data_IF_375134705688
#
_entry.id   IF_375134705688
#
_cell.length_a   1.000
_cell.length_b   1.000
_cell.length_c   1.000
_cell.angle_alpha   90.00
_cell.angle_beta   90.00
_cell.angle_gamma   90.00
#
_symmetry.space_group_name_H-M   'P 1'
#
loop_
_entity.id
_entity.type
_entity.pdbx_description
1 polymer ?
#
# COMPACT_ATOMS: atom_id res chain seq x y z
N UNK A 1 -23.95 9.23 -11.10
CA UNK A 1 -23.09 8.26 -11.72
C UNK A 1 -22.43 9.56 -11.72
N UNK A 2 -21.60 9.83 -10.22
CA UNK A 2 -20.68 10.88 -10.47
C UNK A 2 -19.06 10.48 -11.11
N UNK A 3 -19.03 11.09 -12.04
CA UNK A 3 -17.77 12.29 -12.31
C UNK A 3 -16.40 11.73 -12.02
N UNK A 4 -15.98 10.93 -10.85
CA UNK A 4 -14.32 10.73 -10.76
C UNK A 4 -14.48 9.17 -11.81
N UNK A 5 -13.37 9.13 -12.12
CA UNK A 5 -12.91 7.98 -12.13
C UNK A 5 -12.40 6.78 -11.41
N UNK A 6 -13.16 5.90 -10.84
CA UNK A 6 -12.96 5.12 -9.76
C UNK A 6 -12.95 4.06 -11.26
N UNK A 7 -11.84 3.40 -10.90
CA UNK A 7 -11.98 1.90 -12.07
C UNK A 7 -12.75 0.62 -11.35
N UNK A 8 -13.44 0.10 -10.86
CA UNK A 8 -13.97 -0.55 -10.07
C UNK A 8 -14.00 -2.30 -11.17
N UNK A 9 -13.12 -2.88 -10.88
CA UNK A 9 -12.90 -4.09 -12.03
C UNK A 9 -13.32 -5.42 -11.80
N UNK A 10 -13.23 -6.38 -11.88
CA UNK A 10 -13.41 -7.73 -11.25
C UNK A 10 -14.04 -8.38 -10.49
N UNK A 11 -15.33 -7.74 -10.08
CA UNK A 11 -15.88 -8.28 -9.11
C UNK A 11 -16.12 -9.63 -9.05
N UNK A 12 -15.93 -9.94 -7.76
CA UNK A 12 -16.33 -12.24 -7.43
C UNK A 12 -17.36 -11.75 -5.80
N UNK A 13 -17.74 -12.82 -6.17
CA UNK A 13 -18.52 -13.52 -5.19
C UNK A 13 -18.56 -14.17 -4.13
N UNK A 14 -18.63 -13.64 -3.00
CA UNK A 14 -17.67 -15.29 -1.75
C UNK A 14 -19.12 -16.49 -2.50
N UNK A 15 -18.05 -17.67 -2.32
CA UNK A 15 -19.45 -18.86 -2.67
C UNK A 15 -20.87 -18.70 -1.29
N UNK A 16 -20.34 -18.07 -0.11
CA UNK A 16 -21.60 -17.95 0.53
C UNK A 16 -22.68 -16.48 0.46
N UNK A 17 -22.33 -16.04 -0.58
CA UNK A 17 -23.09 -15.10 -0.66
C UNK A 17 -23.51 -13.95 -0.07
N UNK A 18 -22.30 -13.92 0.87
CA UNK A 18 -22.24 -12.48 1.68
C UNK A 18 -21.83 -11.79 1.59
N UNK A 19 -20.53 -11.71 0.90
CA UNK A 19 -19.17 -10.64 0.31
C UNK A 19 -19.08 -10.01 -0.77
N UNK A 20 -18.52 -9.21 -1.56
CA UNK A 20 -17.97 -9.05 -2.75
C UNK A 20 -16.64 -8.59 -2.50
N UNK A 21 -15.76 -9.55 -3.44
CA UNK A 21 -14.62 -8.91 -3.19
C UNK A 21 -14.18 -8.19 -4.91
N UNK A 22 -13.69 -7.26 -4.92
CA UNK A 22 -12.95 -6.41 -6.29
C UNK A 22 -12.12 -5.80 -6.18
N UNK A 23 -11.90 -5.12 -7.26
CA UNK A 23 -10.20 -4.56 -7.68
C UNK A 23 -11.08 -2.85 -7.27
N UNK A 24 -10.28 -1.85 -6.59
CA UNK A 24 -10.48 -0.57 -6.67
C UNK A 24 -9.43 0.24 -6.94
N UNK A 25 -9.43 1.20 -8.08
CA UNK A 25 -8.80 1.95 -8.26
C UNK A 25 -8.64 3.46 -8.67
N UNK A 26 -8.05 4.32 -7.77
CA UNK A 26 -8.22 5.71 -7.77
C UNK A 26 -7.37 6.42 -9.08
N UNK A 27 -8.22 7.46 -9.50
CA UNK A 27 -7.38 8.35 -10.50
C UNK A 27 -6.20 8.22 -11.05
N UNK A 28 -5.23 8.31 -9.80
CA UNK A 28 -3.78 8.22 -10.27
C UNK A 28 -3.06 7.19 -8.77
N UNK A 29 -3.83 6.31 -8.25
CA UNK A 29 -3.53 5.64 -7.63
C UNK A 29 -3.23 4.26 -8.44
N UNK A 30 -2.41 2.87 -7.52
CA UNK A 30 -2.02 1.73 -7.93
C UNK A 30 -3.69 1.07 -7.62
N UNK A 31 -4.04 -0.08 -8.33
CA UNK A 31 -5.12 -0.77 -7.59
C UNK A 31 -4.53 -1.60 -6.67
N UNK A 32 -6.36 -1.56 -5.54
CA UNK A 32 -5.86 -2.92 -4.70
C UNK A 32 -6.72 -3.38 -4.62
N UNK A 33 -7.08 -4.73 -3.85
CA UNK A 33 -7.95 -5.71 -2.84
C UNK A 33 -8.75 -4.95 -2.43
N UNK A 34 -10.19 -5.10 -2.58
CA UNK A 34 -11.31 -4.76 -1.76
C UNK A 34 -12.26 -5.73 -1.47
N UNK A 35 -12.90 -5.67 -0.33
CA UNK A 35 -13.81 -6.29 -0.45
C UNK A 35 -14.87 -5.45 0.63
N UNK A 36 -16.12 -5.86 0.28
CA UNK A 36 -17.37 -5.45 0.72
C UNK A 36 -18.71 -6.35 1.37
N UNK A 37 -19.48 -5.96 2.05
CA UNK A 37 -21.30 -6.90 2.68
C UNK A 37 -22.25 -6.93 0.86
N UNK A 38 -22.60 -7.62 0.50
CA UNK A 38 -23.52 -7.93 -0.71
C UNK A 38 -24.59 -6.32 -0.81
N UNK A 39 -24.85 -5.62 0.52
CA UNK A 39 -25.99 -4.60 0.73
C UNK A 39 -24.56 -3.12 0.09
N UNK A 40 -23.63 -3.26 0.32
CA UNK A 40 -22.28 -2.10 -0.16
C UNK A 40 -21.52 -1.36 1.04
N UNK A 41 -22.05 -2.44 2.13
CA UNK A 41 -21.80 -1.62 3.19
C UNK A 41 -20.34 -2.49 3.85
N UNK A 42 -19.56 -1.67 5.00
CA UNK A 42 -18.14 -2.26 5.84
C UNK A 42 -17.19 -2.51 3.99
N UNK A 43 -17.06 -1.65 3.36
CA UNK A 43 -15.84 -1.49 2.73
C UNK A 43 -14.41 -1.64 3.10
N UNK A 44 -13.93 -2.76 3.16
CA UNK A 44 -12.61 -2.94 3.61
C UNK A 44 -11.25 -3.04 2.50
N UNK A 45 -10.00 -2.06 2.74
CA UNK A 45 -8.77 -2.82 1.62
C UNK A 45 -8.32 -4.23 2.24
N UNK A 46 -8.09 -4.55 1.73
CA UNK A 46 -7.53 -6.20 2.23
C UNK A 46 -6.16 -6.03 1.11
N UNK A 47 -5.32 -5.24 -0.01
CA UNK A 47 -4.24 -5.07 -0.16
C UNK A 47 -3.89 -3.63 0.18
N UNK A 48 -2.11 -3.43 -0.07
CA UNK A 48 -1.50 -2.72 -0.41
C UNK A 48 -1.06 -1.38 -1.61
N UNK A 49 -1.84 -1.73 -2.45
CA UNK A 49 -1.92 -0.82 -3.74
C UNK A 49 -0.44 -1.01 -4.68
N UNK A 50 -0.40 -2.22 -4.56
CA UNK A 50 0.82 -3.27 -5.41
C UNK A 50 0.30 -3.48 -6.82
N UNK A 51 -0.43 -2.32 -7.22
CA UNK A 51 -1.51 -3.09 -8.48
C UNK A 51 -2.07 -4.41 -8.50
N UNK A 52 -2.60 -4.75 -7.48
CA UNK A 52 -3.56 -5.75 -7.18
C UNK A 52 -4.20 -6.44 -8.27
N UNK A 53 -4.56 -7.33 -8.88
CA UNK A 53 -5.84 -7.55 -9.23
C UNK A 53 -6.39 -9.26 -9.13
N UNK A 54 -7.45 -9.64 -9.85
CA UNK A 54 -8.20 -11.07 -10.56
C UNK A 54 -8.49 -11.49 -8.80
N UNK A 55 -8.53 -11.21 -7.78
CA UNK A 55 -9.40 -11.61 -6.55
C UNK A 55 -10.41 -13.12 -7.19
N UNK A 56 -9.95 -13.77 -6.04
CA UNK A 56 -11.22 -15.19 -6.73
C UNK A 56 -11.00 -16.09 -5.41
N UNK A 57 -12.14 -16.10 -4.55
CA UNK A 57 -12.29 -16.66 -3.17
C UNK A 57 -12.60 -18.08 -3.15
N UNK A 58 -11.69 -18.23 -2.06
CA UNK A 58 -11.76 -19.84 -1.79
C UNK A 58 -13.45 -20.65 -1.56
N UNK A 59 -13.63 -21.99 -2.01
CA UNK A 59 -14.78 -22.56 -1.71
C UNK A 59 -15.92 -21.93 -0.72
N UNK A 60 -14.88 -22.14 0.20
CA UNK A 60 -15.45 -22.20 1.88
C UNK A 60 -15.70 -20.45 2.28
N UNK A 61 -15.49 -19.48 1.03
CA UNK A 61 -15.76 -18.29 1.62
C UNK A 61 -14.84 -17.92 2.98
N UNK A 62 -13.32 -18.16 3.35
CA UNK A 62 -12.87 -18.03 4.24
C UNK A 62 -11.46 -17.05 3.19
N UNK A 63 -10.88 -17.42 2.21
CA UNK A 63 -9.64 -17.04 1.98
C UNK A 63 -10.21 -16.30 0.45
N UNK A 64 -8.84 -14.97 0.33
CA UNK A 64 -9.12 -14.50 -0.87
C UNK A 64 -7.84 -14.53 -2.16
N UNK A 65 -7.66 -15.51 -2.76
CA UNK A 65 -6.32 -15.21 -3.44
C UNK A 65 -6.14 -14.22 -4.95
N UNK A 66 -5.10 -13.58 -5.11
CA UNK A 66 -4.78 -12.04 -5.63
C UNK A 66 -3.53 -12.22 -6.04
N UNK A 67 -3.63 -11.42 -7.35
CA UNK A 67 -2.07 -10.84 -8.00
C UNK A 67 -1.61 -9.79 -7.64
N UNK A 68 -0.31 -10.36 -7.02
CA UNK A 68 0.14 -8.67 -6.32
C UNK A 68 1.68 -8.19 -6.78
N UNK A 69 1.42 -7.35 -7.42
CA UNK A 69 3.29 -6.38 -8.59
C UNK A 69 4.23 -6.25 -7.42
N UNK A 70 5.01 -6.80 -7.57
CA UNK A 70 6.40 -6.50 -6.87
C UNK A 70 7.56 -5.52 -7.26
N UNK A 71 8.13 -5.30 -7.22
CA UNK A 71 9.22 -4.48 -7.76
C UNK A 71 9.82 -5.19 -9.64
N UNK A 72 9.92 -4.68 -10.02
CA UNK A 72 10.87 -4.91 -11.80
C UNK A 72 9.50 -5.61 -12.51
N UNK A 73 8.19 -5.39 -12.01
CA UNK A 73 6.93 -5.97 -12.48
C UNK A 73 6.52 -7.26 -12.13
N UNK A 74 7.78 -8.36 -11.67
CA UNK A 74 7.22 -9.15 -11.02
C UNK A 74 5.49 -9.30 -10.49
N UNK A 75 5.03 -10.61 -10.71
CA UNK A 75 3.63 -10.60 -10.59
C UNK A 75 3.83 -12.08 -9.35
N UNK A 76 3.04 -12.42 -8.31
CA UNK A 76 3.17 -13.00 -7.34
C UNK A 76 1.81 -13.31 -6.58
N UNK A 77 1.73 -14.80 -6.09
CA UNK A 77 0.43 -14.76 -5.60
C UNK A 77 0.12 -14.55 -4.09
N UNK A 78 -0.60 -13.93 -3.43
CA UNK A 78 -0.54 -13.60 -2.40
C UNK A 78 -2.26 -14.19 -1.88
N UNK A 79 -2.37 -14.85 -0.67
CA UNK A 79 -3.89 -15.13 0.03
C UNK A 79 -4.10 -13.80 1.43
N UNK A 80 -4.84 -14.11 1.22
CA UNK A 80 -5.76 -13.19 2.83
C UNK A 80 -6.61 -14.02 3.20
N UNK A 81 -6.53 -14.79 4.47
CA UNK A 81 -7.50 -15.02 5.47
C UNK A 81 -8.50 -14.14 5.95
N UNK A 82 -9.77 -13.83 5.39
CA UNK A 82 -10.80 -12.54 5.77
C UNK A 82 -10.78 -12.58 7.45
N UNK A 83 -11.22 -13.65 8.09
CA UNK A 83 -11.46 -13.35 9.48
C UNK A 83 -10.02 -12.89 10.42
N UNK A 84 -9.24 -13.58 9.56
CA UNK A 84 -8.01 -13.43 10.34
C UNK A 84 -7.51 -11.50 10.14
N UNK A 85 -7.85 -11.34 9.13
CA UNK A 85 -7.37 -9.48 8.49
C UNK A 85 -8.15 -8.69 8.99
N UNK A 86 -9.57 -9.29 9.11
CA UNK A 86 -10.47 -8.08 9.78
C UNK A 86 -10.54 -8.36 11.39
N UNK A 87 -10.40 -9.22 11.92
CA UNK A 87 -9.81 -9.02 13.47
C UNK A 87 -8.33 -8.54 13.88
N UNK A 88 -7.20 -8.63 12.81
CA UNK A 88 -6.30 -7.62 13.13
C UNK A 88 -6.59 -6.18 12.64
N UNK A 89 -7.48 -6.01 11.75
CA UNK A 89 -7.97 -4.48 12.87
C UNK A 89 -8.90 -3.94 13.06
N UNK A 90 -9.77 -4.49 13.75
CA UNK A 90 -10.43 -4.52 14.77
C UNK A 90 -9.53 -4.26 16.28
N UNK A 91 -8.72 -5.08 16.48
CA UNK A 91 -7.99 -4.62 17.26
C UNK A 91 -7.27 -3.34 17.91
N UNK A 92 -7.73 -3.04 19.42
CA UNK A 92 -7.15 -1.48 19.43
C UNK A 92 -5.59 -1.32 19.01
N UNK A 93 -5.06 -0.56 18.82
CA UNK A 93 -3.62 -0.21 18.63
C UNK A 93 -3.12 -0.63 20.15
N UNK A 94 -2.33 -2.01 20.20
CA UNK A 94 -1.94 -2.99 21.25
C UNK A 94 -1.21 -1.21 21.74
N UNK A 95 -1.49 -0.95 23.33
CA UNK A 95 -1.40 -0.07 23.93
C UNK A 95 0.01 0.69 23.85
N UNK A 96 0.23 1.08 23.37
CA UNK A 96 1.85 2.01 23.30
C UNK A 96 2.51 1.48 23.90
N UNK A 97 3.29 0.34 24.39
CA UNK A 97 3.83 0.39 25.34
C UNK A 97 4.35 1.55 25.91
N UNK A 98 4.69 1.77 27.02
CA UNK A 98 4.65 2.76 27.97
C UNK A 98 6.10 3.49 27.54
N UNK A 99 6.53 4.58 26.86
CA UNK A 99 7.67 4.93 26.26
C UNK A 99 8.70 4.78 27.59
N UNK A 100 9.63 4.08 27.07
CA UNK A 100 10.67 3.41 28.02
C UNK A 100 10.84 5.20 28.77
N UNK A 101 10.58 4.57 29.91
CA UNK A 101 10.93 6.00 31.22
C UNK A 101 12.19 6.17 31.19
N UNK A 102 12.85 7.55 30.09
CA UNK A 102 13.87 7.57 29.84
C UNK A 102 14.93 7.92 31.54
N UNK A 103 15.46 6.79 31.38
CA UNK A 103 16.60 7.12 32.78
C UNK A 103 17.36 8.39 32.78
N UNK A 104 16.84 9.26 33.50
CA UNK A 104 17.21 10.63 33.47
C UNK A 104 18.63 10.41 33.03
N UNK A 105 18.83 11.25 31.90
CA UNK A 105 20.25 11.46 31.28
C UNK A 105 21.46 11.87 32.19
N UNK A 106 22.67 10.95 32.45
CA UNK A 106 23.70 11.59 32.97
C UNK A 106 23.96 12.46 32.83
N UNK A 107 23.78 13.91 33.66
CA UNK A 107 24.11 15.32 33.90
C UNK A 107 25.31 15.35 32.61
N UNK A 108 25.42 16.33 31.70
CA UNK A 108 26.11 16.34 30.86
C UNK A 108 28.24 16.84 31.44
N UNK A 109 28.77 16.21 31.38
CA UNK A 109 30.55 16.88 31.95
C UNK A 109 30.40 17.96 31.78
N UNK A 110 30.91 18.71 32.22
CA UNK A 110 31.17 20.27 32.24
C UNK A 110 31.93 20.37 30.88
N UNK A 111 30.93 21.11 29.97
CA UNK A 111 32.55 21.58 28.58
C UNK A 111 33.31 22.16 28.96
N UNK A 112 34.18 21.58 27.74
CA UNK A 112 35.36 22.61 28.34
C UNK A 112 35.60 24.38 28.01
N UNK A 113 36.07 24.98 28.47
CA UNK A 113 36.33 26.48 28.12
C UNK A 113 36.43 26.93 26.92
N UNK A 114 35.58 27.47 26.12
CA UNK A 114 36.34 27.60 24.74
C UNK A 114 37.25 28.30 24.39
N UNK A 115 38.06 27.71 23.42
CA UNK A 115 39.03 28.85 23.04
C UNK A 115 38.84 29.91 22.33
N UNK A 116 39.69 30.91 22.43
CA UNK A 116 39.38 32.13 21.96
C UNK A 116 38.92 32.45 20.89
N UNK A 117 38.13 32.79 20.05
CA UNK A 117 38.02 32.65 18.98
C UNK A 117 39.05 34.01 17.60
N UNK A 118 39.34 33.05 16.53
CA UNK A 118 39.90 34.08 15.37
C UNK A 118 39.18 35.36 15.35
N UNK A 119 40.06 36.10 15.01
CA UNK A 119 39.70 37.77 14.64
C UNK A 119 39.12 37.69 13.04
N UNK A 120 37.67 38.80 13.30
CA UNK A 120 37.25 38.32 12.21
C UNK A 120 37.87 38.59 10.78
N UNK A 121 37.42 38.54 9.75
CA UNK A 121 37.95 38.72 8.39
C UNK A 121 37.12 40.23 7.94
N UNK A 122 37.97 41.16 7.22
CA UNK A 122 37.66 42.13 7.08
C UNK A 122 36.29 42.02 5.76
N UNK A 123 35.04 43.08 5.97
CA UNK A 123 34.14 42.85 5.14
C UNK A 123 34.40 42.96 3.41
N UNK A 124 33.91 42.22 3.02
CA UNK A 124 33.57 41.87 1.31
C UNK A 124 32.34 42.79 0.99
N UNK A 125 33.38 43.81 -0.32
CA UNK A 125 32.21 44.75 -0.83
C UNK A 125 31.23 43.83 -1.10
N UNK A 126 29.59 44.84 -1.44
CA UNK A 126 28.64 44.63 -1.80
C UNK A 126 28.45 43.52 -3.24
N UNK A 127 27.71 42.48 -3.91
CA UNK A 127 27.59 42.70 -5.05
C UNK A 127 26.50 43.46 -5.64
N UNK A 128 26.42 43.74 -6.98
CA UNK A 128 25.68 44.67 -7.96
C UNK A 128 24.04 44.41 -8.14
N UNK A 129 23.23 45.32 -8.02
CA UNK A 129 21.46 44.82 -7.97
C UNK A 129 21.46 43.87 -9.31
N UNK A 130 20.40 42.91 -9.10
CA UNK A 130 19.82 42.29 -10.89
C UNK A 130 18.94 43.60 -11.60
N UNK A 131 19.10 43.63 -12.67
CA UNK A 131 18.60 44.13 -13.91
C UNK A 131 17.18 44.03 -13.88
N UNK A 132 16.56 45.26 -14.38
CA UNK A 132 14.70 45.55 -14.03
C UNK A 132 14.06 44.97 -15.38
N UNK A 133 14.75 44.26 -15.98
CA UNK A 133 13.80 43.59 -17.20
C UNK A 133 13.40 41.83 -17.17
N UNK A 134 12.38 41.65 -16.22
CA UNK A 134 12.00 40.41 -15.95
C UNK A 134 10.40 40.51 -15.81
N UNK A 135 8.82 40.39 -16.76
CA UNK A 135 7.50 40.75 -16.25
C UNK A 135 7.11 39.43 -15.54
N UNK A 136 6.54 39.64 -14.65
CA UNK A 136 5.49 38.24 -14.42
C UNK A 136 4.68 37.85 -15.18
N UNK A 137 3.96 36.29 -15.32
CA UNK A 137 3.08 36.21 -16.05
C UNK A 137 2.01 36.01 -15.34
N UNK A 138 0.86 35.95 -15.38
CA UNK A 138 -0.13 36.33 -14.72
C UNK A 138 -0.66 34.72 -15.17
N UNK A 139 -0.72 33.73 -14.31
CA UNK A 139 -1.92 32.53 -14.57
C UNK A 139 -3.22 32.50 -13.04
N UNK A 140 -4.07 32.59 -13.19
CA UNK A 140 -5.41 32.44 -12.62
C UNK A 140 -5.59 31.83 -11.23
N UNK A 141 -5.76 32.27 -10.22
CA UNK A 141 -7.01 31.25 -9.62
C UNK A 141 -7.61 30.23 -9.82
N UNK A 142 -7.56 29.03 -9.21
CA UNK A 142 -8.60 27.93 -8.47
C UNK A 142 -8.44 27.81 -7.28
N UNK A 143 -9.16 28.22 -6.55
CA UNK A 143 -9.90 27.33 -5.33
C UNK A 143 -10.86 26.17 -5.65
N UNK A 144 -10.12 25.08 -5.32
CA UNK A 144 -10.87 23.73 -5.26
C UNK A 144 -10.41 22.83 -3.98
N UNK A 145 -11.85 23.27 -3.70
CA UNK A 145 -12.41 22.22 -2.39
C UNK A 145 -11.72 21.21 -1.38
N UNK A 146 -10.95 21.07 0.56
CA UNK A 146 -9.47 20.76 0.67
C UNK A 146 -11.14 19.20 1.08
N UNK A 147 -10.01 17.94 0.72
CA UNK A 147 -10.61 16.63 0.65
C UNK A 147 -10.42 16.74 2.27
N UNK A 148 -11.59 16.27 3.28
CA UNK A 148 -11.28 15.99 4.42
C UNK A 148 -9.75 15.33 4.71
N UNK A 149 -9.31 15.92 6.14
CA UNK A 149 -7.94 15.37 6.72
C UNK A 149 -7.96 13.64 6.20
N UNK A 150 -6.77 13.58 5.84
CA UNK A 150 -6.51 11.70 5.55
C UNK A 150 -6.34 11.08 7.26
N UNK A 151 -6.77 10.12 7.22
CA UNK A 151 -5.76 9.37 8.45
C UNK A 151 -4.77 9.07 8.26
N UNK A 152 -3.62 8.78 8.87
CA UNK A 152 -2.02 8.44 8.30
C UNK A 152 -1.73 7.50 7.88
N UNK A 153 -1.58 7.32 6.34
CA UNK A 153 -0.83 6.28 6.04
C UNK A 153 0.49 6.16 6.83
N UNK A 154 0.17 4.81 7.93
CA UNK A 154 1.16 3.99 8.54
C UNK A 154 0.85 2.76 8.21
N UNK A 155 1.92 2.16 7.31
CA UNK A 155 3.01 1.51 7.41
C UNK A 155 3.54 0.47 6.38
N UNK A 156 5.05 0.60 6.49
CA UNK A 156 5.99 0.09 5.49
C UNK A 156 5.55 -1.70 5.28
N UNK A 157 5.93 -2.38 4.45
CA UNK A 157 5.38 -3.79 4.18
C UNK A 157 6.07 -4.81 5.33
N UNK A 158 5.37 -4.65 6.30
CA UNK A 158 5.34 -6.12 7.29
C UNK A 158 3.96 -6.68 6.64
N UNK A 159 3.83 -7.96 5.75
CA UNK A 159 2.80 -9.16 5.76
C UNK A 159 1.41 -8.98 7.01
N UNK A 160 0.79 -7.78 6.26
CA UNK A 160 -0.70 -7.76 7.59
C UNK A 160 -0.71 -9.26 7.86
N UNK A 161 -1.33 -8.99 8.93
CA UNK A 161 -1.63 -10.55 9.57
C UNK A 161 -2.82 -11.06 8.99
N UNK A 162 -2.91 -12.16 8.89
CA UNK A 162 -3.98 -12.67 7.80
C UNK A 162 -3.52 -12.33 6.19
N UNK A 163 -2.34 -12.15 5.75
CA UNK A 163 -2.06 -12.20 4.56
C UNK A 163 -0.77 -13.30 4.10
N UNK A 164 -0.46 -14.06 3.14
CA UNK A 164 0.30 -14.60 2.86
C UNK A 164 1.08 -15.06 1.65
N UNK A 165 2.00 -14.41 1.31
CA UNK A 165 2.83 -14.82 -0.45
C UNK A 165 2.62 -16.14 -0.25
N UNK A 166 2.43 -17.15 -1.59
CA UNK A 166 1.89 -18.09 -2.35
C UNK A 166 3.11 -18.72 -2.52
N UNK A 167 3.64 -17.77 -3.98
CA UNK A 167 5.05 -17.88 -5.03
C UNK A 167 6.15 -17.09 -4.81
N UNK A 168 7.15 -17.55 -4.97
CA UNK A 168 8.45 -17.07 -5.07
C UNK A 168 9.34 -17.35 -6.30
N UNK A 169 9.50 -16.11 -6.60
CA UNK A 169 10.12 -16.21 -8.41
C UNK A 169 10.97 -15.15 -8.77
N UNK A 170 11.44 -14.99 -9.85
CA UNK A 170 11.47 -13.98 -11.21
C UNK A 170 10.32 -14.07 -12.01
N UNK A 171 9.47 -14.91 -11.54
CA UNK A 171 8.72 -15.09 -12.96
C UNK A 171 7.32 -14.08 -12.41
N UNK A 172 6.24 -14.44 -13.36
CA UNK A 172 4.85 -13.77 -13.27
C UNK A 172 3.65 -14.83 -13.43
N UNK A 173 3.38 -14.88 -11.35
CA UNK A 173 2.71 -16.05 -11.41
C UNK A 173 0.92 -15.03 -11.45
N UNK A 174 -0.03 -15.66 -11.92
CA UNK A 174 -0.86 -14.58 -12.84
C UNK A 174 -2.38 -15.70 -12.85
N UNK A 175 -3.87 -14.98 -12.81
CA UNK A 175 -4.88 -15.58 -13.16
C UNK A 175 -5.01 -16.77 -11.69
N UNK A 176 -4.98 -16.98 -10.52
CA UNK A 176 -5.29 -17.62 -9.96
C UNK A 176 -6.59 -18.39 -9.59
N UNK A 177 -6.82 -19.38 -9.29
CA UNK A 177 -8.19 -20.11 -9.20
C UNK A 177 -8.57 -21.47 -8.43
N UNK A 178 -9.01 -21.02 -7.42
CA UNK A 178 -9.37 -22.56 -6.50
C UNK A 178 -9.53 -23.94 -7.14
N UNK A 179 -9.21 -24.95 -6.44
CA UNK A 179 -9.96 -26.26 -6.80
C UNK A 179 -11.39 -26.18 -6.19
N UNK A 180 -12.22 -26.96 -7.18
CA UNK A 180 -13.66 -27.51 -5.88
C UNK A 180 -13.66 -27.48 -4.39
N UNK A 181 -12.72 -28.38 -4.05
CA UNK A 181 -12.64 -28.89 -2.57
C UNK A 181 -11.74 -27.59 -2.09
N UNK A 182 -11.05 -26.67 -2.50
CA UNK A 182 -10.37 -25.67 -2.02
C UNK A 182 -8.94 -26.27 -1.06
N UNK A 183 -8.73 -27.38 -1.94
CA UNK A 183 -6.82 -28.11 -1.62
C UNK A 183 -6.36 -27.70 -2.81
N UNK A 184 -6.47 -26.58 -3.72
CA UNK A 184 -5.45 -26.59 -4.55
C UNK A 184 -5.59 -25.00 -5.47
N UNK A 185 -4.40 -24.60 -5.59
CA UNK A 185 -4.26 -23.19 -6.80
C UNK A 185 -4.20 -24.14 -7.97
N UNK A 186 -4.87 -23.49 -8.81
CA UNK A 186 -4.13 -23.65 -10.90
C UNK A 186 -3.96 -21.97 -11.05
N UNK A 187 -2.70 -21.59 -11.71
CA UNK A 187 -2.37 -20.80 -12.18
C UNK A 187 -1.37 -20.81 -13.51
N UNK A 188 -1.68 -19.58 -13.62
CA UNK A 188 -0.59 -19.09 -14.94
C UNK A 188 1.09 -19.01 -14.59
N UNK A 189 1.96 -19.25 -15.07
CA UNK A 189 3.49 -19.18 -14.72
C UNK A 189 3.98 -18.24 -16.06
N UNK A 190 4.13 -17.22 -16.13
CA UNK A 190 4.99 -16.66 -17.35
C UNK A 190 6.30 -16.10 -17.34
N UNK A 191 7.22 -17.24 -17.68
CA UNK A 191 8.74 -16.81 -17.29
C UNK A 191 9.52 -16.12 -18.11
N UNK A 192 9.40 -15.65 -20.07
CA UNK A 192 9.44 -14.65 -20.59
C UNK A 192 8.33 -14.85 -21.40
N UNK A 193 8.05 -13.38 -22.39
CA UNK A 193 7.37 -13.30 -23.15
C UNK A 193 6.98 -14.81 -24.40
N UNK A 194 5.84 -14.99 -24.31
CA UNK A 194 5.61 -16.52 -25.04
C UNK A 194 5.68 -17.53 -24.47
N UNK A 195 6.38 -17.97 -23.17
CA UNK A 195 6.53 -18.98 -22.30
C UNK A 195 5.73 -18.56 -21.46
N UNK A 196 4.54 -19.22 -21.09
CA UNK A 196 3.87 -19.19 -20.17
C UNK A 196 3.43 -20.93 -20.59
N UNK A 197 3.09 -21.45 -19.04
CA UNK A 197 2.48 -22.84 -18.62
C UNK A 197 1.53 -22.60 -17.29
N UNK A 198 0.70 -23.53 -17.21
CA UNK A 198 -0.41 -24.03 -16.23
C UNK A 198 0.38 -24.63 -15.09
N UNK A 199 0.17 -24.49 -13.77
CA UNK A 199 1.13 -24.59 -13.24
C UNK A 199 -0.31 -25.06 -11.79
N UNK A 200 -0.03 -26.15 -10.97
CA UNK A 200 -0.76 -26.75 -9.84
C UNK A 200 -0.44 -26.61 -8.49
N UNK A 201 -0.61 -25.99 -7.57
CA UNK A 201 -0.22 -25.76 -6.27
C UNK A 201 -1.07 -26.39 -5.12
N UNK A 202 -0.68 -27.25 -4.52
CA UNK A 202 -0.98 -27.59 -3.25
C UNK A 202 -0.98 -26.52 -2.03
N UNK A 203 -1.88 -26.49 -1.05
CA UNK A 203 -2.28 -25.86 -0.10
C UNK A 203 -2.50 -26.19 1.10
#
# INVERSE_FOLDING_TARGET
ISGDHFNDRHPAWSPDGRRIAFVHARALGQPSIYTMNVNGENRVRLSDCHADTRPTWSPDSAQIVYNHALAEGIRDLFVVDIETFLAAQEAPPTKAEPEPELEPEPEPEPEPEPEPEPEPDPPQQPEPDPDPHQTPDEEDKKEGEGDPPQAPSADPPGIQEGVQRLTTGAHHDIHPHWSPDGSKLVFTKESAPLDAAVYVLDL
#
